data_IF_116274006811
#
_entry.id   IF_116274006811
#
_cell.length_a   1.000
_cell.length_b   1.000
_cell.length_c   1.000
_cell.angle_alpha   90.00
_cell.angle_beta   90.00
_cell.angle_gamma   90.00
#
_symmetry.space_group_name_H-M   'P 1'
#
loop_
_entity.id
_entity.type
_entity.pdbx_description
1 polymer ?
#
# COMPACT_ATOMS: atom_id res chain seq x y z
N UNK A 1 -14.02 -8.05 -12.39
CA UNK A 1 -12.67 -7.55 -11.52
C UNK A 1 -13.48 -8.84 -9.87
N UNK A 2 -12.37 -9.39 -9.93
CA UNK A 2 -13.07 -10.33 -8.06
C UNK A 2 -12.70 -9.47 -7.16
N UNK A 3 -13.71 -9.16 -6.16
CA UNK A 3 -13.63 -9.05 -5.06
C UNK A 3 -13.68 -9.83 -4.14
N UNK A 4 -12.32 -10.06 -3.10
CA UNK A 4 -11.79 -10.68 -2.15
C UNK A 4 -11.38 -10.14 -0.90
N UNK A 5 -11.48 -11.16 -0.19
CA UNK A 5 -11.18 -10.91 1.70
C UNK A 5 -10.54 -11.12 2.72
N UNK A 6 -8.69 -11.13 1.92
CA UNK A 6 -8.11 -12.22 2.56
C UNK A 6 -7.84 -11.82 4.09
N UNK A 7 -8.22 -10.62 4.51
CA UNK A 7 -8.09 -9.75 5.88
C UNK A 7 -9.17 -10.07 6.56
N UNK A 8 -9.42 -9.03 7.61
CA UNK A 8 -10.41 -8.88 8.59
C UNK A 8 -12.13 -9.28 8.05
N UNK A 9 -12.78 -10.30 8.29
CA UNK A 9 -14.06 -10.64 7.54
C UNK A 9 -15.18 -9.07 7.68
N UNK A 10 -15.46 -9.06 6.55
CA UNK A 10 -16.70 -7.91 6.56
C UNK A 10 -18.33 -8.06 7.29
N UNK A 11 -18.64 -7.45 7.80
CA UNK A 11 -20.04 -8.13 8.71
C UNK A 11 -21.15 -7.08 8.36
N UNK A 12 -20.99 -5.60 7.72
CA UNK A 12 -21.85 -4.94 7.52
C UNK A 12 -21.87 -4.77 5.65
N UNK A 13 -23.67 -5.73 5.55
CA UNK A 13 -23.50 -6.04 3.92
C UNK A 13 -23.66 -4.42 3.02
N UNK A 14 -23.74 -4.05 3.59
CA UNK A 14 -23.39 -2.32 2.94
C UNK A 14 -22.09 -1.61 2.43
N UNK A 15 -21.29 -2.69 3.15
CA UNK A 15 -19.92 -2.21 2.91
C UNK A 15 -19.27 -3.27 1.52
N UNK A 16 -19.83 -4.33 1.36
CA UNK A 16 -19.82 -4.83 0.14
C UNK A 16 -20.87 -4.51 -1.16
N UNK A 17 -21.75 -4.16 -0.86
CA UNK A 17 -22.33 -2.88 -1.48
C UNK A 17 -21.83 -1.50 -2.30
N UNK A 18 -21.05 -1.00 -0.89
CA UNK A 18 -20.41 0.06 -1.39
C UNK A 18 -19.23 -0.43 -2.51
N UNK A 19 -18.18 -1.34 -1.73
CA UNK A 19 -17.54 -2.27 -2.82
C UNK A 19 -17.55 -2.25 -4.45
N UNK A 20 -18.75 -3.25 -4.71
CA UNK A 20 -19.22 -2.81 -6.00
C UNK A 20 -19.48 -1.76 -6.61
N UNK A 21 -20.02 -1.01 -6.04
CA UNK A 21 -20.52 0.35 -6.50
C UNK A 21 -18.89 1.32 -7.08
N UNK A 22 -17.74 1.17 -6.43
CA UNK A 22 -16.85 1.37 -6.55
C UNK A 22 -16.00 0.71 -8.17
N UNK A 23 -16.61 -0.42 -7.91
CA UNK A 23 -16.01 -1.18 -9.28
C UNK A 23 -16.63 -1.21 -10.20
N UNK A 24 -18.47 -0.51 -10.17
CA UNK A 24 -19.35 -0.34 -11.49
C UNK A 24 -18.58 1.02 -11.52
N UNK A 25 -18.55 2.21 -10.88
CA UNK A 25 -17.94 3.61 -10.88
C UNK A 25 -16.58 3.99 -11.96
N UNK A 26 -15.51 2.47 -11.59
CA UNK A 26 -14.81 2.06 -12.88
C UNK A 26 -14.91 1.87 -13.90
N UNK A 27 -15.36 1.68 -14.30
CA UNK A 27 -16.35 0.89 -15.61
C UNK A 27 -16.46 -0.34 -15.41
N UNK A 28 -16.64 -1.24 -14.56
CA UNK A 28 -15.40 -2.86 -14.47
C UNK A 28 -17.23 -3.54 -13.81
N UNK A 29 -17.36 -5.10 -14.01
CA UNK A 29 -18.29 -5.89 -13.55
C UNK A 29 -17.36 -6.37 -12.27
N UNK A 30 -18.55 -6.19 -11.00
CA UNK A 30 -17.73 -6.98 -9.59
C UNK A 30 -18.32 -8.40 -9.72
N UNK A 31 -16.96 -9.15 -9.38
CA UNK A 31 -17.45 -10.88 -9.49
C UNK A 31 -17.10 -10.87 -7.89
N UNK A 32 -18.08 -11.32 -6.99
CA UNK A 32 -18.27 -11.00 -5.45
C UNK A 32 -17.67 -12.55 -5.30
N UNK A 33 -17.01 -12.98 -4.19
CA UNK A 33 -16.30 -14.23 -4.01
C UNK A 33 -17.77 -14.23 -2.51
N UNK A 34 -18.39 -15.89 -2.41
CA UNK A 34 -19.19 -16.27 -1.91
C UNK A 34 -18.71 -15.80 -0.41
N UNK A 35 -17.74 -15.88 0.16
CA UNK A 35 -17.07 -16.23 1.73
C UNK A 35 -17.23 -14.64 2.11
N UNK A 36 -17.42 -13.15 1.11
CA UNK A 36 -17.36 -11.89 1.59
C UNK A 36 -18.69 -11.88 2.48
N UNK A 37 -19.43 -12.41 2.15
CA UNK A 37 -20.95 -11.55 3.49
C UNK A 37 -21.13 -12.84 4.07
N UNK A 38 -20.79 -14.25 4.32
CA UNK A 38 -21.26 -15.17 4.59
C UNK A 38 -20.37 -15.73 5.83
N UNK A 39 -19.87 -14.97 6.99
CA UNK A 39 -19.29 -14.95 7.99
C UNK A 39 -19.66 -14.60 9.42
N UNK A 40 -19.82 -15.71 9.80
CA UNK A 40 -20.08 -15.41 11.50
C UNK A 40 -18.93 -15.47 12.28
N UNK A 41 -19.35 -14.11 13.18
CA UNK A 41 -18.42 -13.36 14.03
C UNK A 41 -16.82 -13.67 14.33
N UNK A 42 -16.41 -14.17 13.65
CA UNK A 42 -14.74 -14.74 13.20
C UNK A 42 -14.09 -13.33 12.53
N UNK A 43 -12.85 -12.74 13.28
CA UNK A 43 -12.42 -11.10 12.93
C UNK A 43 -11.58 -12.00 11.74
N UNK A 44 -11.43 -12.84 10.91
CA UNK A 44 -11.68 -13.94 9.65
C UNK A 44 -11.69 -14.91 9.37
N UNK A 45 -11.94 -15.10 7.68
CA UNK A 45 -12.51 -16.32 7.62
C UNK A 45 -11.77 -17.18 8.12
N UNK A 46 -12.21 -18.54 7.63
CA UNK A 46 -10.82 -20.06 7.99
C UNK A 46 -9.76 -19.30 6.79
N UNK A 47 -8.57 -19.98 7.14
CA UNK A 47 -7.60 -20.14 6.29
C UNK A 47 -7.37 -20.43 4.68
N UNK A 48 -8.13 -21.79 4.89
CA UNK A 48 -8.63 -22.76 3.62
C UNK A 48 -9.85 -21.67 2.81
N UNK A 49 -10.46 -20.98 3.31
CA UNK A 49 -11.48 -20.37 2.70
C UNK A 49 -10.66 -18.68 2.02
N UNK A 50 -9.88 -18.12 2.85
CA UNK A 50 -9.53 -17.45 2.33
C UNK A 50 -8.14 -17.06 0.91
N UNK A 51 -7.93 -18.56 0.86
CA UNK A 51 -6.70 -19.21 0.53
C UNK A 51 -7.84 -19.26 -1.03
N UNK A 52 -8.67 -20.28 -0.99
CA UNK A 52 -9.71 -20.84 -2.29
C UNK A 52 -10.16 -19.53 -2.92
N UNK A 53 -10.06 -18.28 -2.44
CA UNK A 53 -10.37 -16.91 -3.14
C UNK A 53 -9.53 -16.77 -3.40
N UNK A 54 -8.75 -16.16 -3.04
CA UNK A 54 -7.32 -15.41 -4.03
C UNK A 54 -7.38 -16.53 -4.59
N UNK A 55 -6.82 -17.94 -4.67
CA UNK A 55 -6.18 -18.84 -5.99
C UNK A 55 -7.10 -18.40 -7.00
N UNK A 56 -8.53 -18.89 -6.68
CA UNK A 56 -10.14 -18.79 -7.36
C UNK A 56 -9.45 -17.91 -8.62
N UNK A 57 -9.46 -16.80 -7.77
CA UNK A 57 -9.74 -15.10 -8.32
C UNK A 57 -8.40 -14.68 -9.34
N UNK A 58 -7.23 -15.49 -9.21
CA UNK A 58 -6.08 -15.49 -9.89
C UNK A 58 -5.72 -16.79 -11.11
N UNK A 59 -6.82 -17.99 -10.71
CA UNK A 59 -6.64 -19.13 -11.90
C UNK A 59 -8.08 -18.86 -12.58
N UNK A 60 -8.96 -18.21 -12.55
CA UNK A 60 -10.32 -17.22 -13.37
C UNK A 60 -9.67 -17.10 -14.36
N UNK A 61 -9.83 -17.26 -15.78
CA UNK A 61 -9.78 -16.37 -16.88
C UNK A 61 -10.84 -15.74 -17.30
N UNK A 62 -11.90 -15.60 -16.70
CA UNK A 62 -12.75 -14.06 -17.04
C UNK A 62 -12.68 -12.93 -15.84
N UNK A 63 -11.76 -13.03 -15.06
CA UNK A 63 -11.42 -12.10 -14.13
C UNK A 63 -9.88 -11.50 -14.66
N UNK A 64 -10.15 -9.82 -14.77
CA UNK A 64 -8.95 -9.49 -15.48
C UNK A 64 -8.20 -8.94 -14.12
N UNK A 65 -8.40 -8.76 -12.87
CA UNK A 65 -7.77 -8.24 -11.32
C UNK A 65 -8.90 -8.50 -10.47
N UNK A 66 -7.96 -8.29 -9.74
CA UNK A 66 -8.38 -8.69 -8.28
C UNK A 66 -8.34 -7.48 -7.05
N UNK A 67 -9.88 -7.02 -6.58
CA UNK A 67 -9.70 -6.07 -5.32
C UNK A 67 -9.86 -7.25 -3.90
N UNK A 68 -8.96 -6.20 -2.93
CA UNK A 68 -8.87 -6.64 -1.89
C UNK A 68 -10.39 -5.70 -1.20
N UNK A 69 -11.15 -6.20 -0.75
CA UNK A 69 -12.38 -5.23 0.04
C UNK A 69 -12.06 -4.40 1.03
N UNK A 70 -10.96 -5.21 1.96
CA UNK A 70 -10.92 -4.37 3.46
C UNK A 70 -9.42 -5.00 3.71
N UNK A 71 -8.48 -4.18 4.39
CA UNK A 71 -7.91 -4.66 5.29
C UNK A 71 -8.21 -5.05 6.47
N UNK A 72 -7.08 -4.70 7.73
CA UNK A 72 -7.60 -5.32 9.09
C UNK A 72 -6.40 -6.47 9.48
N UNK A 73 -6.99 -6.94 9.71
CA UNK A 73 -5.79 -8.23 10.35
C UNK A 73 -5.84 -9.68 9.46
N UNK A 74 -4.83 -10.76 9.42
CA UNK A 74 -5.04 -11.62 8.94
C UNK A 74 -4.57 -12.37 7.83
N UNK A 75 -3.78 -11.54 7.10
CA UNK A 75 -2.86 -12.03 6.11
C UNK A 75 -1.85 -12.71 6.26
N UNK A 76 -1.02 -12.28 7.17
CA UNK A 76 -0.12 -13.15 7.84
C UNK A 76 -0.49 -14.50 8.17
N UNK A 77 -1.71 -14.74 8.57
CA UNK A 77 -2.06 -16.49 8.62
C UNK A 77 -2.08 -17.03 7.50
N UNK A 78 -2.49 -16.33 6.15
CA UNK A 78 -2.85 -17.27 4.83
C UNK A 78 -1.07 -17.41 4.44
N UNK A 79 0.14 -16.64 4.60
CA UNK A 79 0.97 -16.80 3.77
C UNK A 79 1.36 -17.83 3.22
N UNK A 80 1.74 -18.75 4.28
CA UNK A 80 2.43 -19.77 3.92
C UNK A 80 1.72 -21.12 3.21
N UNK A 81 0.61 -20.90 3.07
CA UNK A 81 -0.46 -21.57 2.33
C UNK A 81 -0.53 -20.48 0.56
N UNK A 82 0.04 -19.65 0.44
CA UNK A 82 -0.06 -19.17 -0.89
C UNK A 82 0.22 -19.37 -2.18
N UNK A 83 -0.36 -20.02 -3.09
CA UNK A 83 0.31 -20.98 -4.04
C UNK A 83 0.43 -19.58 -5.14
N UNK A 84 2.04 -19.11 -5.18
CA UNK A 84 3.08 -18.43 -5.93
C UNK A 84 2.72 -18.68 -7.49
N UNK A 85 2.58 -20.31 -7.83
CA UNK A 85 2.99 -20.48 -9.10
C UNK A 85 1.41 -20.63 -9.72
N UNK A 86 0.10 -20.17 -9.23
CA UNK A 86 -1.23 -19.38 -9.61
C UNK A 86 -0.92 -18.33 -9.96
N UNK A 87 -0.50 -17.57 -9.48
CA UNK A 87 -0.35 -16.13 -9.85
C UNK A 87 0.92 -16.04 -10.51
N UNK A 88 1.70 -16.52 -10.57
CA UNK A 88 2.68 -16.07 -11.98
C UNK A 88 2.34 -16.33 -13.05
N UNK A 89 1.90 -17.87 -12.87
CA UNK A 89 0.88 -18.53 -14.04
C UNK A 89 -0.36 -17.67 -15.08
N UNK A 90 -0.97 -16.60 -13.76
CA UNK A 90 -1.97 -15.81 -14.10
C UNK A 90 -1.62 -14.37 -13.75
N UNK A 91 -1.06 -13.86 -14.73
CA UNK A 91 -0.89 -12.46 -14.14
C UNK A 91 -2.19 -11.49 -14.26
N UNK A 92 -2.37 -11.11 -13.22
CA UNK A 92 -3.47 -9.88 -13.25
C UNK A 92 -3.07 -8.98 -12.49
N UNK A 93 -4.12 -7.82 -12.54
CA UNK A 93 -4.11 -6.43 -11.66
C UNK A 93 -4.63 -7.05 -9.85
N UNK A 94 -3.78 -6.35 -9.03
CA UNK A 94 -3.87 -6.63 -8.01
C UNK A 94 -4.10 -5.67 -6.63
N UNK A 95 -4.81 -5.10 -6.03
CA UNK A 95 -5.29 -4.02 -5.50
C UNK A 95 -5.58 -4.21 -3.90
N UNK A 96 -4.81 -3.12 -3.21
CA UNK A 96 -5.09 -3.54 -2.13
C UNK A 96 -4.20 -2.59 -1.22
N UNK A 97 -4.51 -2.41 0.43
CA UNK A 97 -3.05 -1.55 0.99
C UNK A 97 -3.09 -1.58 2.48
N UNK A 98 -2.79 -1.48 3.52
CA UNK A 98 -2.26 -1.63 4.80
C UNK A 98 -2.69 -2.77 5.36
N UNK A 99 -2.95 -3.80 5.50
CA UNK A 99 -2.62 -5.23 5.75
C UNK A 99 -2.41 -6.02 5.08
N UNK A 100 -2.83 -5.82 3.16
CA UNK A 100 -2.51 -5.97 2.00
C UNK A 100 -1.25 -6.06 1.87
N UNK A 101 -0.32 -5.15 2.52
CA UNK A 101 1.03 -4.93 2.15
C UNK A 101 1.97 -6.33 2.04
N UNK A 102 1.36 -7.44 3.09
CA UNK A 102 2.41 -8.22 3.04
C UNK A 102 1.85 -9.69 1.96
N UNK A 103 0.88 -9.32 1.11
CA UNK A 103 0.74 -9.86 0.04
C UNK A 103 1.25 -9.46 -1.17
N UNK A 104 1.50 -7.92 -1.38
CA UNK A 104 2.33 -6.76 -2.11
C UNK A 104 4.04 -7.60 -2.03
N UNK A 105 4.23 -7.60 -1.12
CA UNK A 105 5.56 -8.19 -0.83
C UNK A 105 6.15 -9.34 -1.30
N UNK A 106 5.27 -10.02 -1.19
CA UNK A 106 5.63 -11.71 -1.26
C UNK A 106 5.15 -12.09 -2.77
N UNK A 107 3.85 -11.59 -3.24
CA UNK A 107 3.72 -11.32 -4.74
C UNK A 107 4.67 -11.04 -6.00
N UNK A 108 5.57 -9.73 -5.13
CA UNK A 108 6.50 -9.14 -6.11
C UNK A 108 7.32 -10.09 -6.11
N UNK A 109 8.06 -10.33 -4.88
CA UNK A 109 9.46 -11.25 -4.55
C UNK A 109 9.01 -12.55 -4.97
N UNK A 110 7.54 -13.22 -5.59
CA UNK A 110 7.76 -14.54 -6.34
C UNK A 110 7.43 -14.90 -7.56
N UNK A 111 6.68 -13.61 -7.66
CA UNK A 111 6.70 -13.33 -9.16
C UNK A 111 6.94 -12.35 -9.93
N UNK A 112 7.19 -11.39 -9.42
CA UNK A 112 7.70 -10.21 -10.15
C UNK A 112 6.30 -9.36 -10.61
N UNK A 113 5.45 -9.10 -10.59
CA UNK A 113 4.74 -9.06 -10.59
C UNK A 113 4.18 -7.70 -10.51
N UNK A 114 3.88 -6.47 -11.18
CA UNK A 114 3.95 -5.21 -10.57
C UNK A 114 1.62 -5.66 -9.88
N UNK A 115 2.09 -5.12 -8.46
CA UNK A 115 1.04 -4.82 -7.59
C UNK A 115 0.17 -3.40 -7.45
N UNK A 116 -0.59 -2.92 -6.97
CA UNK A 116 -1.04 -1.63 -6.60
C UNK A 116 -1.73 -1.35 -5.12
N UNK A 117 -0.56 -0.46 -4.27
CA UNK A 117 -1.32 -0.36 -3.11
C UNK A 117 -1.92 1.09 -3.27
N UNK A 118 -3.03 0.80 -2.92
CA UNK A 118 -4.35 2.03 -3.02
C UNK A 118 -5.70 1.87 -2.50
N UNK A 119 -6.38 2.48 -2.50
CA UNK A 119 -7.82 2.38 -1.72
C UNK A 119 -8.36 1.14 -1.88
N UNK A 120 -8.83 1.19 -1.20
CA UNK A 120 -10.04 -0.52 -0.80
C UNK A 120 -11.56 -0.03 -0.95
N UNK A 121 -12.08 -0.68 -1.57
CA UNK A 121 -13.04 -0.29 -2.12
C UNK A 121 -14.44 -0.46 -1.10
N UNK A 122 -14.35 -1.61 -0.26
CA UNK A 122 -15.21 -1.41 0.99
C UNK A 122 -14.86 -0.59 2.29
N UNK A 123 -14.24 0.75 1.93
CA UNK A 123 -13.70 1.57 2.95
C UNK A 123 -15.30 3.02 2.73
N UNK A 124 -15.49 2.80 4.39
CA UNK A 124 -16.71 3.90 4.39
C UNK A 124 -16.81 4.94 3.12
N UNK A 125 -15.62 5.58 3.20
CA UNK A 125 -16.11 6.42 1.96
C UNK A 125 -15.08 6.65 1.06
N UNK A 126 -15.13 6.73 -0.03
CA UNK A 126 -14.17 6.82 -1.41
C UNK A 126 -14.47 8.23 -2.52
N UNK A 127 -13.37 9.05 -1.75
CA UNK A 127 -13.40 10.25 -2.59
C UNK A 127 -13.31 10.36 -4.06
N UNK A 128 -13.80 11.28 -4.71
CA UNK A 128 -13.65 11.34 -6.32
C UNK A 128 -12.06 11.48 -6.82
N UNK A 129 -10.95 11.97 -6.08
CA UNK A 129 -9.58 12.45 -6.05
C UNK A 129 -8.91 11.07 -6.01
N UNK A 130 -9.40 9.89 -4.43
CA UNK A 130 -9.16 8.07 -5.05
C UNK A 130 -9.18 7.44 -6.01
N UNK A 131 -10.91 7.87 -6.11
CA UNK A 131 -11.55 7.20 -7.27
C UNK A 131 -10.51 7.53 -8.99
N UNK A 132 -10.53 9.07 -8.96
CA UNK A 132 -9.38 8.84 -10.09
C UNK A 132 -7.96 9.07 -10.01
N UNK A 133 -7.56 8.72 -9.17
CA UNK A 133 -6.16 7.89 -8.90
C UNK A 133 -6.13 6.25 -8.65
N UNK A 134 -7.47 5.75 -8.41
CA UNK A 134 -6.98 4.51 -8.72
C UNK A 134 -7.70 4.31 -10.22
N UNK A 135 -8.13 4.64 -10.78
CA UNK A 135 -8.59 4.93 -12.62
C UNK A 135 -7.03 5.45 -13.19
N UNK A 136 -6.18 6.16 -13.03
CA UNK A 136 -5.01 6.28 -13.61
C UNK A 136 -3.76 5.11 -13.42
N UNK A 137 -4.14 4.81 -12.20
CA UNK A 137 -3.09 4.15 -12.13
C UNK A 137 -3.73 2.47 -12.77
N UNK A 138 -5.05 1.76 -12.89
CA UNK A 138 -4.74 0.66 -13.67
C UNK A 138 -5.43 1.18 -14.93
N UNK A 139 -5.46 2.19 -15.36
CA UNK A 139 -6.04 1.97 -16.96
C UNK A 139 -4.92 2.85 -17.96
N UNK A 140 -4.18 3.63 -16.99
CA UNK A 140 -2.80 4.50 -17.73
C UNK A 140 -1.88 3.80 -18.41
N UNK A 141 -1.34 3.91 -19.78
CA UNK A 141 -0.75 3.07 -20.44
C UNK A 141 0.14 4.07 -20.42
N UNK A 142 0.50 5.41 -20.17
CA UNK A 142 1.85 5.75 -19.79
C UNK A 142 1.92 5.85 -18.57
N UNK A 143 3.33 6.50 -17.90
CA UNK A 143 3.20 6.71 -16.72
C UNK A 143 3.37 8.06 -15.95
N UNK A 144 2.20 7.67 -14.49
CA UNK A 144 1.26 8.33 -13.80
C UNK A 144 2.22 9.95 -13.81
N UNK A 145 3.90 9.48 -13.89
CA UNK A 145 4.26 11.16 -13.85
C UNK A 145 4.22 11.51 -12.25
N UNK A 146 4.47 12.88 -12.00
CA UNK A 146 4.53 13.07 -11.02
C UNK A 146 3.34 12.86 -9.97
N UNK A 147 3.64 12.36 -8.80
CA UNK A 147 2.76 12.55 -7.95
C UNK A 147 2.23 13.53 -7.44
N UNK A 148 1.20 14.24 -6.57
CA UNK A 148 0.42 15.36 -6.11
C UNK A 148 -0.68 14.93 -5.80
N UNK A 149 -0.57 15.59 -4.45
CA UNK A 149 -1.88 15.48 -3.01
C UNK A 149 -2.68 16.45 -3.49
N UNK A 150 -3.99 16.17 -3.01
CA UNK A 150 -5.12 17.01 -3.63
C UNK A 150 -5.21 18.31 -3.25
N UNK A 151 -5.54 18.79 -4.11
CA UNK A 151 -6.01 20.52 -3.27
C UNK A 151 -6.36 20.62 -2.15
N UNK A 152 -5.92 21.62 -1.16
CA UNK A 152 -6.16 21.23 0.40
C UNK A 152 -7.43 22.80 0.21
N UNK A 153 -8.33 22.42 1.20
CA UNK A 153 -8.78 23.65 1.09
C UNK A 153 -8.61 25.09 2.12
N UNK A 154 -7.56 24.80 2.95
CA UNK A 154 -6.87 25.68 3.94
C UNK A 154 -5.05 25.71 3.25
N UNK A 155 -4.97 26.18 2.02
CA UNK A 155 -3.56 25.96 1.46
C UNK A 155 -2.58 26.96 2.57
N UNK A 156 -2.81 27.33 3.39
CA UNK A 156 -1.95 28.49 4.62
C UNK A 156 -1.62 27.61 5.78
N UNK A 157 -2.44 26.93 6.04
CA UNK A 157 -2.46 25.76 7.12
C UNK A 157 -2.61 23.82 6.28
N UNK A 158 -1.73 23.78 5.72
CA UNK A 158 -2.04 22.62 4.96
C UNK A 158 -1.85 21.44 6.33
N UNK A 159 -3.24 20.68 5.76
CA UNK A 159 -3.37 19.33 7.27
C UNK A 159 -2.37 18.42 6.21
N UNK A 160 -1.36 18.23 5.29
CA UNK A 160 -0.52 17.26 5.13
C UNK A 160 0.56 17.84 4.33
N UNK A 161 1.47 19.01 5.39
CA UNK A 161 2.41 19.33 4.80
C UNK A 161 3.60 18.45 4.23
N UNK A 162 4.15 18.60 2.84
CA UNK A 162 5.16 18.14 2.25
C UNK A 162 6.50 18.69 2.82
N UNK A 163 7.57 18.07 3.62
CA UNK A 163 8.56 18.31 4.02
C UNK A 163 9.65 17.48 3.66
N UNK A 164 10.82 17.99 3.16
CA UNK A 164 12.65 17.46 3.09
C UNK A 164 12.80 17.19 4.26
N UNK A 165 13.20 15.91 4.52
CA UNK A 165 14.20 15.74 5.47
C UNK A 165 15.22 15.33 5.37
N UNK A 166 15.96 15.27 4.31
CA UNK A 166 17.48 15.05 3.67
C UNK A 166 17.44 14.98 2.18
N UNK A 167 17.97 15.81 1.96
CA UNK A 167 17.54 16.66 0.11
C UNK A 167 18.32 15.53 -1.03
N UNK A 168 18.66 15.66 -1.90
CA UNK A 168 19.35 15.03 -3.19
C UNK A 168 18.24 14.61 -4.43
N UNK A 169 18.68 13.88 -5.31
CA UNK A 169 17.91 12.98 -5.96
C UNK A 169 18.10 11.64 -6.20
N UNK A 170 17.30 10.67 -6.29
CA UNK A 170 17.50 9.13 -6.79
C UNK A 170 16.34 8.08 -7.42
N UNK A 171 16.45 7.57 -7.99
CA UNK A 171 15.80 6.71 -9.10
C UNK A 171 16.12 5.25 -8.48
N UNK A 172 15.27 4.21 -8.52
CA UNK A 172 14.86 2.98 -8.12
C UNK A 172 13.56 2.39 -8.33
N UNK A 173 13.20 1.08 -8.44
CA UNK A 173 11.76 0.42 -8.11
C UNK A 173 11.02 0.78 -7.11
N UNK A 174 9.68 1.67 -6.51
CA UNK A 174 9.43 1.51 -6.04
C UNK A 174 8.66 0.71 -5.06
N UNK A 175 9.09 0.57 -4.09
CA UNK A 175 8.56 -0.42 -2.65
C UNK A 175 8.29 -0.25 -1.72
N UNK A 176 7.15 -0.87 -0.59
CA UNK A 176 6.38 -0.26 0.75
C UNK A 176 5.46 -0.51 0.71
N UNK A 177 4.78 -0.16 1.85
CA UNK A 177 3.91 -0.03 2.25
C UNK A 177 3.39 0.43 3.70
N UNK A 178 2.67 -0.27 4.48
CA UNK A 178 2.21 0.18 5.37
C UNK A 178 3.18 -0.68 6.41
N UNK A 179 4.11 -0.20 7.37
CA UNK A 179 5.48 -0.01 8.14
C UNK A 179 5.10 -1.52 9.33
N UNK A 180 3.91 -1.11 9.72
CA UNK A 180 3.68 -2.40 10.96
C UNK A 180 3.49 -3.79 10.13
N UNK A 181 3.43 -3.90 8.74
CA UNK A 181 2.88 -5.17 8.40
C UNK A 181 4.19 -5.22 7.76
N UNK A 182 5.30 -4.79 7.11
CA UNK A 182 6.61 -4.27 6.09
C UNK A 182 7.57 -5.10 7.60
N UNK A 183 7.26 -4.99 8.78
CA UNK A 183 8.16 -5.40 10.13
C UNK A 183 7.23 -6.51 10.25
N UNK A 184 6.28 -6.93 10.37
CA UNK A 184 5.61 -8.59 9.96
C UNK A 184 6.24 -9.08 9.21
N UNK A 185 7.05 -8.80 8.16
CA UNK A 185 7.27 -9.73 7.04
C UNK A 185 8.85 -9.89 7.48
N UNK A 186 9.23 -8.70 8.73
CA UNK A 186 11.27 -9.38 8.84
C UNK A 186 11.60 -10.57 9.51
N UNK A 187 12.66 -11.08 9.07
CA UNK A 187 12.68 -12.61 8.73
C UNK A 187 12.12 -13.25 8.45
N UNK A 188 10.91 -13.05 7.18
CA UNK A 188 10.66 -14.11 6.60
C UNK A 188 10.97 -14.47 5.65
N UNK A 189 10.45 -15.34 4.36
CA UNK A 189 11.16 -15.38 2.97
C UNK A 189 10.44 -14.27 2.15
N UNK A 190 9.73 -13.39 2.63
CA UNK A 190 8.68 -12.14 2.16
C UNK A 190 9.26 -10.68 2.78
N UNK A 191 10.41 -10.67 3.33
CA UNK A 191 11.09 -9.88 3.86
C UNK A 191 11.56 -8.54 2.93
N UNK A 192 10.97 -7.20 2.83
CA UNK A 192 11.14 -6.36 1.97
C UNK A 192 12.46 -6.12 1.36
N UNK A 193 12.49 -5.84 0.44
CA UNK A 193 14.34 -5.55 -0.63
C UNK A 193 14.13 -4.65 -0.52
N UNK A 194 14.92 -3.37 -0.09
CA UNK A 194 14.96 -2.27 -0.11
C UNK A 194 16.78 -1.75 -1.23
N UNK A 195 17.04 -3.12 -1.14
CA UNK A 195 18.28 -2.43 -2.29
C UNK A 195 18.24 -1.79 -3.62
N UNK A 196 18.94 -0.38 -3.63
CA UNK A 196 18.64 0.16 -4.84
C UNK A 196 16.93 0.85 -5.00
N UNK A 197 16.15 0.59 -4.15
CA UNK A 197 14.67 1.23 -4.51
C UNK A 197 14.46 2.57 -3.54
N UNK A 198 13.46 2.75 -4.48
CA UNK A 198 12.55 4.31 -3.84
C UNK A 198 11.84 3.66 -2.51
N UNK A 199 12.20 3.39 -1.60
CA UNK A 199 11.27 3.05 -0.40
C UNK A 199 10.37 3.68 0.12
N UNK A 200 8.72 3.37 0.55
CA UNK A 200 8.01 4.46 0.76
C UNK A 200 7.17 3.83 1.95
N UNK A 201 7.23 4.02 3.45
CA UNK A 201 5.68 3.16 4.01
C UNK A 201 4.72 4.95 4.82
N UNK A 202 3.93 4.47 4.74
CA UNK A 202 2.95 4.69 6.03
C UNK A 202 2.41 4.13 6.92
N UNK A 203 1.95 4.74 7.94
CA UNK A 203 1.40 3.86 9.09
C UNK A 203 -0.07 4.59 9.33
N UNK A 204 -0.85 3.63 10.39
CA UNK A 204 -1.78 4.43 11.18
C UNK A 204 -2.19 3.89 12.70
N UNK A 205 -2.73 5.41 13.26
CA UNK A 205 -2.97 4.61 15.02
C UNK A 205 -1.53 4.33 15.80
N UNK A 206 -0.54 4.31 15.64
CA UNK A 206 0.90 3.98 16.02
C UNK A 206 1.74 4.70 16.50
N UNK A 207 2.05 4.84 17.89
CA UNK A 207 2.57 5.72 18.65
C UNK A 207 3.95 6.17 18.24
N UNK A 208 4.39 7.76 18.45
CA UNK A 208 5.84 7.81 17.81
C UNK A 208 7.02 6.59 18.36
N UNK A 209 6.72 6.86 19.31
CA UNK A 209 7.96 5.45 19.72
C UNK A 209 8.02 4.20 19.39
N UNK A 210 6.49 3.68 18.87
CA UNK A 210 6.46 1.96 18.59
C UNK A 210 7.34 2.38 16.41
N UNK A 211 7.04 3.89 15.85
CA UNK A 211 7.26 4.33 14.63
C UNK A 211 8.50 4.28 14.91
N UNK A 212 9.12 4.94 15.50
CA UNK A 212 10.99 5.08 16.45
C UNK A 212 11.45 3.48 16.44
N UNK A 213 10.93 2.66 17.00
CA UNK A 213 11.42 1.17 17.25
C UNK A 213 11.77 0.61 16.25
N UNK A 214 10.31 1.00 15.02
CA UNK A 214 10.24 -0.19 13.48
C UNK A 214 11.31 0.78 12.75
N UNK A 215 11.28 1.76 12.88
CA UNK A 215 12.57 2.31 11.96
C UNK A 215 14.10 1.89 12.66
N UNK A 216 14.38 1.98 13.98
CA UNK A 216 15.69 1.35 14.09
C UNK A 216 15.93 0.15 13.94
N UNK A 217 15.02 -0.82 13.76
CA UNK A 217 14.97 -2.21 13.52
C UNK A 217 15.58 -2.57 11.86
N UNK A 218 14.52 -1.25 11.33
CA UNK A 218 14.88 -1.50 9.95
C UNK A 218 16.29 -0.63 9.52
N UNK A 219 16.68 0.39 10.14
CA UNK A 219 17.97 1.04 10.31
C UNK A 219 19.21 -0.34 10.70
N UNK A 220 19.11 -0.57 11.52
CA UNK A 220 20.06 -2.02 12.15
C UNK A 220 19.88 -3.40 10.76
N UNK A 221 19.14 -3.56 10.39
CA UNK A 221 18.85 -4.66 9.38
C UNK A 221 19.42 -4.15 8.08
N UNK A 222 19.85 -2.93 8.03
CA UNK A 222 20.67 -2.25 6.85
C UNK A 222 19.22 -1.41 5.62
N UNK A 223 17.66 -2.00 6.22
CA UNK A 223 17.01 -1.76 5.25
C UNK A 223 17.70 -0.05 4.46
N UNK A 224 17.35 0.80 5.71
CA UNK A 224 17.21 2.03 5.21
C UNK A 224 18.43 2.74 4.45
N UNK A 225 19.60 1.94 4.71
CA UNK A 225 20.48 2.74 4.37
C UNK A 225 20.85 2.31 2.56
N UNK A 226 20.47 0.39 2.52
CA UNK A 226 20.41 0.13 1.59
C UNK A 226 19.11 0.57 0.57
N UNK A 227 18.47 1.63 0.97
CA UNK A 227 17.41 2.25 0.14
C UNK A 227 18.26 3.33 -0.90
N UNK A 228 17.71 3.70 -2.29
CA UNK A 228 18.23 4.70 -2.81
C UNK A 228 17.52 5.97 -2.72
N UNK A 229 16.36 6.05 -1.79
CA UNK A 229 15.79 6.84 -1.06
C UNK A 229 14.47 6.79 -0.98
N UNK A 230 13.82 7.42 0.14
CA UNK A 230 12.87 7.66 1.03
C UNK A 230 11.88 8.71 0.80
N UNK A 231 10.20 7.47 1.04
CA UNK A 231 8.98 8.88 1.01
C UNK A 231 8.38 7.70 2.32
N UNK A 232 8.04 9.41 2.93
CA UNK A 232 7.13 8.78 4.38
C UNK A 232 5.86 9.04 3.76
N UNK A 233 4.57 8.40 3.69
CA UNK A 233 3.65 8.80 3.67
C UNK A 233 3.27 8.96 4.57
N UNK A 234 1.49 9.72 4.80
CA UNK A 234 1.14 10.16 5.95
C UNK A 234 0.50 8.96 6.78
N UNK A 235 1.14 9.13 7.81
CA UNK A 235 0.90 8.44 8.99
C UNK A 235 0.34 8.47 10.02
N UNK A 236 -1.30 8.32 10.22
CA UNK A 236 -2.60 9.04 10.23
C UNK A 236 -2.93 8.90 11.84
N UNK A 237 -3.02 9.56 12.35
CA UNK A 237 -3.26 8.66 14.26
C UNK A 237 -2.06 8.95 15.04
N UNK A 238 -0.65 8.75 14.51
CA UNK A 238 0.42 8.55 14.89
C UNK A 238 1.39 9.90 15.81
N UNK A 239 0.85 10.92 15.41
CA UNK A 239 1.20 11.81 16.19
C UNK A 239 0.67 12.42 17.60
N UNK A 240 0.05 11.37 18.46
CA UNK A 240 -0.98 11.65 19.58
C UNK A 240 0.18 11.40 20.54
N UNK A 241 -0.67 12.19 21.45
CA UNK A 241 0.51 12.63 22.81
C UNK A 241 0.92 10.74 23.41
N UNK A 242 2.49 10.92 23.66
CA UNK A 242 2.56 9.90 24.10
C UNK A 242 3.26 10.10 25.74
N UNK A 243 2.50 9.12 26.77
CA UNK A 243 3.31 9.32 28.01
C UNK A 243 4.82 8.81 27.96
N UNK A 244 5.24 7.89 26.94
CA UNK A 244 6.49 7.30 26.92
C UNK A 244 7.05 8.11 26.06
N UNK A 245 7.26 9.09 25.55
CA UNK A 245 7.79 9.85 24.40
C UNK A 245 7.67 11.16 24.54
N UNK A 246 8.01 12.07 24.85
CA UNK A 246 7.71 13.44 24.56
C UNK A 246 7.99 13.92 23.07
N UNK A 247 8.63 12.96 22.36
CA UNK A 247 9.04 13.28 21.01
C UNK A 247 7.46 13.16 20.02
N UNK A 248 7.29 14.34 19.09
CA UNK A 248 6.42 14.23 17.70
C UNK A 248 7.13 12.94 16.80
N UNK A 249 6.68 12.85 16.11
CA UNK A 249 6.63 11.95 14.68
C UNK A 249 7.48 12.36 14.14
N UNK A 250 7.59 14.02 13.50
CA UNK A 250 8.56 14.44 12.88
C UNK A 250 10.16 14.84 13.61
N UNK A 251 10.25 15.09 14.56
CA UNK A 251 11.18 14.48 15.29
C UNK A 251 11.94 13.17 15.32
N UNK A 252 11.33 11.93 15.45
CA UNK A 252 11.23 10.61 15.19
C UNK A 252 12.14 10.38 13.57
N UNK A 253 11.30 11.03 12.60
CA UNK A 253 11.69 11.04 11.27
C UNK A 253 13.06 11.69 11.33
N UNK A 254 13.39 13.24 12.11
CA UNK A 254 14.60 13.59 11.58
C UNK A 254 15.78 12.91 11.89
N UNK A 255 15.28 12.16 13.34
CA UNK A 255 16.54 11.44 14.20
C UNK A 255 17.35 10.83 13.77
N UNK A 256 16.26 9.88 12.89
CA UNK A 256 16.40 8.30 12.30
C UNK A 256 16.37 7.97 10.71
N UNK A 257 15.85 9.06 9.80
CA UNK A 257 15.62 8.71 8.91
C UNK A 257 17.19 9.75 7.59
N UNK A 258 17.55 10.89 8.23
CA UNK A 258 18.47 11.96 8.23
C UNK A 258 19.76 10.81 7.97
N UNK A 259 19.87 10.54 9.14
CA UNK A 259 20.89 9.20 9.03
C UNK A 259 21.40 8.46 7.90
N UNK A 260 20.56 7.82 6.98
CA UNK A 260 20.43 6.94 6.01
C UNK A 260 21.58 7.63 5.12
N UNK A 261 21.89 8.57 4.89
CA UNK A 261 22.61 9.55 3.67
C UNK A 261 22.14 8.92 2.80
N UNK A 262 20.63 9.32 2.29
CA UNK A 262 19.61 8.99 1.36
C UNK A 262 18.57 10.17 1.22
N UNK A 263 18.07 10.44 -0.18
CA UNK A 263 16.82 11.32 -0.26
C UNK A 263 15.54 11.42 -0.08
N UNK A 264 15.36 11.79 1.27
CA UNK A 264 14.03 11.63 2.07
C UNK A 264 12.96 13.21 1.97
N UNK A 265 11.96 12.78 1.92
CA UNK A 265 11.09 13.80 2.05
C UNK A 265 9.50 13.28 2.31
N UNK A 266 8.55 13.71 3.49
CA UNK A 266 7.58 13.39 3.93
C UNK A 266 6.00 13.97 3.54
N UNK A 267 4.97 13.90 3.93
CA UNK A 267 4.00 13.99 3.41
C UNK A 267 3.05 13.60 1.74
N UNK A 268 3.37 12.61 1.38
CA UNK A 268 2.49 12.32 0.01
C UNK A 268 1.15 11.24 0.51
N UNK A 269 0.14 11.70 0.51
CA UNK A 269 -1.13 10.58 0.80
C UNK A 269 -0.93 9.41 0.13
N UNK A 270 0.20 8.55 0.64
CA UNK A 270 -0.14 6.76 0.13
C UNK A 270 -0.85 6.11 1.09
N UNK A 271 -1.57 6.29 2.29
CA UNK A 271 -1.90 5.52 3.26
C UNK A 271 -2.99 5.75 3.81
N UNK A 272 -3.32 5.76 4.96
CA UNK A 272 -5.00 5.51 5.80
C UNK A 272 -5.66 6.99 6.03
N UNK A 273 -5.45 8.02 4.87
CA UNK A 273 -5.88 9.29 4.94
C UNK A 273 -7.20 9.08 3.77
N UNK A 274 -8.48 10.42 4.26
CA UNK A 274 -9.18 10.37 3.85
C UNK A 274 -9.54 10.23 1.87
N UNK A 275 -8.32 10.78 1.41
CA UNK A 275 -8.52 10.56 -0.11
C UNK A 275 -6.86 10.13 -0.07
N UNK A 276 -6.23 9.25 -0.79
CA UNK A 276 -5.60 8.24 -1.22
C UNK A 276 -4.90 8.36 -2.68
N UNK A 277 -3.76 8.47 -2.82
CA UNK A 277 -2.88 8.18 -4.39
C UNK A 277 -2.93 6.62 -4.46
N UNK A 278 -2.84 6.59 -5.42
CA UNK A 278 -2.67 5.14 -5.85
C UNK A 278 -1.45 4.87 -6.41
N UNK A 279 -0.36 3.64 -6.00
CA UNK A 279 1.14 3.57 -6.50
C UNK A 279 1.10 1.91 -7.13
N UNK A 280 1.92 1.86 -8.25
CA UNK A 280 1.79 0.59 -8.46
C UNK A 280 3.28 0.15 -7.97
N UNK A 281 3.43 -0.64 -7.65
CA UNK A 281 4.76 -1.66 -6.85
C UNK A 281 5.76 -2.03 -7.52
N UNK A 282 6.69 -2.04 -7.83
CA UNK A 282 7.69 -2.37 -8.74
C UNK A 282 8.36 -1.81 -9.58
N UNK A 283 7.64 -0.40 -10.21
CA UNK A 283 7.93 0.27 -11.31
C UNK A 283 9.01 1.27 -11.14
N UNK A 284 9.79 1.52 -12.09
CA UNK A 284 11.00 3.00 -11.49
C UNK A 284 10.08 4.12 -11.54
N UNK A 285 10.95 4.69 -9.81
CA UNK A 285 10.08 5.82 -9.61
C UNK A 285 11.48 6.58 -9.72
N UNK A 286 11.69 8.31 -9.33
CA UNK A 286 12.48 8.98 -9.13
C UNK A 286 11.84 10.36 -7.71
N UNK A 287 12.65 10.17 -6.53
CA UNK A 287 12.36 11.01 -5.87
C UNK A 287 13.39 12.32 -6.21
N UNK A 288 12.63 13.12 -5.74
CA UNK A 288 13.93 14.88 -5.17
C UNK A 288 13.15 15.50 -4.19
N UNK A 289 14.16 15.02 -3.35
CA UNK A 289 13.55 15.02 -1.89
C UNK A 289 13.55 16.59 -1.57
N UNK A 290 14.65 17.62 -2.23
CA UNK A 290 14.57 18.97 -2.29
C UNK A 290 13.27 19.64 -2.62
N UNK A 291 12.15 19.22 -3.75
CA UNK A 291 11.42 19.76 -3.95
C UNK A 291 10.21 18.79 -3.51
N UNK A 292 10.01 17.66 -2.73
CA UNK A 292 9.12 17.01 -1.96
C UNK A 292 8.74 16.41 -3.43
N UNK A 293 8.94 15.80 -4.33
CA UNK A 293 8.48 15.57 -5.66
C UNK A 293 8.90 13.62 -5.96
N UNK A 294 7.97 13.16 -5.69
CA UNK A 294 8.07 11.41 -6.43
C UNK A 294 7.65 11.35 -7.54
N UNK A 295 8.24 10.89 -8.73
CA UNK A 295 7.70 10.33 -10.24
C UNK A 295 7.88 9.52 -10.68
N UNK A 296 6.56 7.99 -11.21
CA UNK A 296 6.74 7.28 -11.96
C UNK A 296 7.07 7.55 -12.96
N UNK A 297 7.98 6.71 -13.25
CA UNK A 297 8.33 6.55 -14.77
C UNK A 297 8.40 5.77 -15.57
N UNK A 298 7.33 4.51 -14.96
CA UNK A 298 6.94 3.65 -15.94
C UNK A 298 5.41 3.11 -15.68
N UNK A 299 4.60 2.88 -16.75
CA UNK A 299 3.12 2.45 -16.38
C UNK A 299 3.00 1.39 -15.36
N UNK A 300 2.49 0.82 -14.53
CA UNK A 300 2.02 -0.30 -13.82
C UNK A 300 1.14 -1.40 -14.57
N UNK A 301 0.95 -1.10 -15.84
CA UNK A 301 0.32 -1.79 -16.64
C UNK A 301 0.73 -1.94 -18.14
N UNK A 302 0.44 -3.34 -18.43
CA UNK A 302 0.78 -3.19 -19.58
C UNK A 302 -0.48 -3.03 -20.75
N UNK A 303 -0.34 -3.13 -22.01
CA UNK A 303 -1.17 -2.55 -22.53
C UNK A 303 -2.27 -3.41 -22.86
N UNK A 304 -2.54 -4.68 -22.37
CA UNK A 304 -3.72 -5.39 -22.05
C UNK A 304 -4.34 -5.80 -20.80
N UNK A 305 -4.31 -5.05 -19.86
CA UNK A 305 -4.39 -5.22 -18.52
C UNK A 305 -5.61 -5.27 -17.98
N UNK A 306 -6.38 -4.27 -18.39
CA UNK A 306 -8.31 -4.00 -18.22
C UNK A 306 -9.09 -3.78 -19.58
#
# INVERSE_FOLDING_TARGET
MALINPSTAIHDPQMVLRAQAVIVALGLTPVVSEGLTDRPRDLTASVDQRLRELHGAFADPSIRGVFCARGGYGVSEIMNGVDFGVIRANPKVFVGFSDITLLHLAIRRETGLVTFHGRMPAMREFPAFSLEALRRALFGREPLGHLVNPPEAAPLRPAYPLRTIAGGIATGPLVGGNLSMIMAAMGTPWEIDTRGAIFFFEDVDESPYRIARMLLTLQHAGKLREAAGMVVGHCAGCDGPSEVTPYSLNEVFDQILRHANVPVFSGLLLGHTSEQITVPLGVRAQIGADACTLSLLESGVDGAAL
#
